data_IF_120688894980
#
_entry.id   IF_120688894980
#
_cell.length_a   1.000
_cell.length_b   1.000
_cell.length_c   1.000
_cell.angle_alpha   90.00
_cell.angle_beta   90.00
_cell.angle_gamma   90.00
#
_symmetry.space_group_name_H-M   'P 1'
#
loop_
_entity.id
_entity.type
_entity.pdbx_description
1 polymer ?
#
# COMPACT_ATOMS: atom_id res chain seq x y z
N UNK A 1 -12.01 -3.93 -17.65
CA UNK A 1 -10.96 -3.74 -16.19
C UNK A 1 -11.83 -2.52 -15.73
N UNK A 2 -12.00 -2.22 -14.64
CA UNK A 2 -12.19 -1.03 -13.89
C UNK A 2 -11.59 -0.84 -12.26
N UNK A 3 -11.19 0.45 -12.21
CA UNK A 3 -10.27 1.17 -11.03
C UNK A 3 -11.49 1.78 -10.51
N UNK A 4 -11.41 1.74 -8.72
CA UNK A 4 -12.33 2.11 -7.68
C UNK A 4 -11.14 2.38 -7.15
N UNK A 5 -11.38 3.50 -6.37
CA UNK A 5 -10.71 4.47 -4.91
C UNK A 5 -11.54 4.74 -3.69
N UNK A 6 -11.46 4.45 -2.93
CA UNK A 6 -12.32 5.17 -1.95
C UNK A 6 -11.47 6.61 -1.48
N UNK A 7 -12.03 7.44 -1.46
CA UNK A 7 -11.75 9.00 -0.93
C UNK A 7 -12.77 9.64 0.67
N UNK A 8 -11.67 9.79 1.42
CA UNK A 8 -12.27 10.31 2.58
C UNK A 8 -11.84 10.64 3.82
N UNK A 9 -12.23 10.98 5.33
CA UNK A 9 -11.63 11.29 6.30
C UNK A 9 -11.09 9.73 6.84
N UNK A 10 -10.03 9.90 7.46
CA UNK A 10 -9.61 8.96 8.58
C UNK A 10 -10.82 8.25 9.13
N UNK A 11 -11.32 6.81 9.68
CA UNK A 11 -12.48 6.59 10.14
C UNK A 11 -13.86 6.80 9.32
N UNK A 12 -13.86 7.18 7.93
CA UNK A 12 -15.08 7.42 7.08
C UNK A 12 -15.51 5.91 6.91
N UNK A 13 -14.91 4.92 7.53
CA UNK A 13 -15.81 3.98 6.99
C UNK A 13 -15.62 3.09 5.34
N UNK A 14 -14.07 4.12 4.59
CA UNK A 14 -13.82 3.49 3.58
C UNK A 14 -13.31 1.66 3.33
N UNK A 15 -13.03 1.26 4.31
CA UNK A 15 -12.14 -0.24 4.50
C UNK A 15 -13.19 -1.06 4.60
N UNK A 16 -14.41 -0.59 5.20
CA UNK A 16 -15.52 -1.94 5.79
C UNK A 16 -15.91 -1.84 3.83
N UNK A 17 -16.61 -0.30 3.49
CA UNK A 17 -17.61 -0.27 2.09
C UNK A 17 -16.74 -0.83 0.77
N UNK A 18 -14.99 -0.85 1.50
CA UNK A 18 -14.61 -1.96 0.23
C UNK A 18 -14.59 -3.68 0.24
N UNK A 19 -14.22 -3.83 1.85
CA UNK A 19 -15.02 -4.97 1.96
C UNK A 19 -16.04 -5.67 1.58
N UNK A 20 -17.35 -5.42 1.97
CA UNK A 20 -18.68 -5.66 1.29
C UNK A 20 -18.46 -5.11 -0.35
N UNK A 21 -18.05 -4.13 -0.74
CA UNK A 21 -17.91 -4.36 -2.46
C UNK A 21 -17.33 -5.71 -2.73
N UNK A 22 -16.31 -5.89 -2.31
CA UNK A 22 -15.43 -7.28 -2.60
C UNK A 22 -16.03 -8.13 -2.30
N UNK A 23 -16.95 -8.68 -0.99
CA UNK A 23 -17.55 -9.85 -1.33
C UNK A 23 -18.55 -9.99 -2.17
N UNK A 24 -19.42 -8.98 -2.64
CA UNK A 24 -20.38 -8.76 -3.45
C UNK A 24 -19.61 -9.09 -5.21
N UNK A 25 -18.49 -8.74 -5.28
CA UNK A 25 -17.99 -9.36 -6.80
C UNK A 25 -17.55 -10.70 -6.33
N UNK A 26 -16.92 -10.80 -5.62
CA UNK A 26 -16.57 -12.48 -5.50
C UNK A 26 -17.47 -13.51 -5.54
N UNK A 27 -19.26 -13.17 -5.32
CA UNK A 27 -20.03 -13.48 -5.44
C UNK A 27 -20.31 -14.35 -6.81
N UNK A 28 -20.34 -13.04 -7.58
CA UNK A 28 -20.47 -12.49 -8.99
C UNK A 28 -19.13 -13.30 -9.32
N UNK A 29 -18.36 -14.15 -8.97
CA UNK A 29 -17.18 -14.71 -9.63
C UNK A 29 -16.53 -13.47 -11.02
N UNK A 30 -15.92 -12.45 -9.91
CA UNK A 30 -15.20 -11.21 -10.58
C UNK A 30 -14.13 -11.60 -10.45
N UNK A 31 -12.89 -11.41 -11.25
CA UNK A 31 -11.86 -11.10 -10.44
C UNK A 31 -11.46 -9.62 -10.30
N UNK A 32 -11.40 -9.52 -9.25
CA UNK A 32 -11.35 -8.57 -8.34
C UNK A 32 -9.93 -8.21 -7.13
N UNK A 33 -9.33 -7.69 -6.96
CA UNK A 33 -7.99 -7.17 -6.21
C UNK A 33 -7.96 -5.59 -5.66
N UNK A 34 -7.17 -6.05 -4.66
CA UNK A 34 -6.73 -4.51 -4.18
C UNK A 34 -4.93 -4.26 -4.81
N UNK A 35 -4.48 -3.03 -4.76
CA UNK A 35 -3.20 -3.37 -5.33
C UNK A 35 -2.18 -3.84 -4.38
N UNK A 36 -2.41 -4.01 -2.85
CA UNK A 36 -1.63 -5.02 -2.50
C UNK A 36 -1.94 -6.58 -2.94
N UNK A 37 -2.86 -7.05 -3.50
CA UNK A 37 -3.46 -8.14 -4.18
C UNK A 37 -3.24 -8.60 -5.92
N UNK A 38 -2.88 -7.22 -6.61
CA UNK A 38 -1.99 -7.43 -7.59
C UNK A 38 -0.81 -7.96 -7.35
N UNK A 39 0.14 -7.21 -6.80
CA UNK A 39 1.52 -7.68 -6.11
C UNK A 39 1.68 -9.33 -6.23
N UNK A 40 0.96 -9.36 -5.26
CA UNK A 40 0.64 -10.89 -4.85
C UNK A 40 0.46 -12.06 -5.93
N UNK A 41 -1.00 -11.43 -6.41
CA UNK A 41 -0.94 -12.77 -7.79
C UNK A 41 0.09 -12.36 -8.50
N UNK A 42 0.59 -11.31 -8.92
CA UNK A 42 0.97 -10.38 -10.49
C UNK A 42 2.80 -10.41 -10.55
N UNK A 43 3.31 -10.66 -9.30
CA UNK A 43 4.60 -10.15 -9.70
C UNK A 43 5.30 -11.76 -8.98
N UNK A 44 6.17 -11.49 -10.36
CA UNK A 44 6.84 -12.95 -10.70
C UNK A 44 7.44 -13.85 -9.33
N UNK A 45 8.08 -13.19 -8.27
CA UNK A 45 8.61 -13.74 -7.65
C UNK A 45 8.43 -14.05 -6.17
N UNK A 46 6.76 -14.69 -5.96
CA UNK A 46 6.21 -15.08 -5.01
C UNK A 46 6.14 -16.13 -5.00
N UNK A 47 5.77 -16.89 -6.07
CA UNK A 47 5.11 -18.52 -6.95
C UNK A 47 6.33 -19.43 -7.00
N UNK A 48 7.45 -18.37 -7.72
CA UNK A 48 8.22 -19.18 -8.43
C UNK A 48 9.18 -19.67 -7.63
N UNK A 49 9.28 -18.93 -6.40
CA UNK A 49 10.43 -19.16 -5.33
C UNK A 49 9.67 -19.92 -4.36
N UNK A 50 8.45 -20.14 -4.39
CA UNK A 50 8.44 -21.39 -3.60
C UNK A 50 8.93 -22.72 -3.59
N UNK A 51 9.26 -23.54 -4.30
CA UNK A 51 10.47 -24.30 -4.43
C UNK A 51 11.49 -23.76 -4.00
N UNK A 52 12.26 -22.59 -3.81
CA UNK A 52 13.35 -22.35 -3.33
C UNK A 52 13.06 -21.90 -1.96
N UNK A 53 11.57 -21.69 -1.37
CA UNK A 53 11.32 -20.91 -0.38
C UNK A 53 11.13 -22.39 0.34
N UNK A 54 11.23 -23.55 0.11
CA UNK A 54 10.59 -25.31 0.53
C UNK A 54 12.31 -26.10 0.62
N UNK A 55 13.26 -25.75 -0.31
CA UNK A 55 14.75 -25.83 -0.39
C UNK A 55 15.00 -25.00 0.79
N UNK A 56 14.87 -23.93 1.28
CA UNK A 56 15.34 -23.19 2.21
C UNK A 56 14.84 -23.93 3.75
N UNK A 57 13.80 -24.28 3.72
CA UNK A 57 13.00 -24.88 4.62
C UNK A 57 13.90 -25.91 5.17
N UNK A 58 14.00 -27.04 3.62
CA UNK A 58 14.51 -28.35 4.29
C UNK A 58 15.72 -28.15 4.28
N UNK A 59 17.00 -27.53 3.67
CA UNK A 59 17.88 -26.86 3.30
C UNK A 59 18.37 -26.59 5.03
N UNK A 60 17.62 -25.68 6.06
CA UNK A 60 17.76 -25.16 7.57
C UNK A 60 17.26 -26.26 7.97
N UNK A 61 16.27 -27.31 7.92
CA UNK A 61 15.96 -28.39 9.11
C UNK A 61 16.95 -29.18 8.89
N UNK A 62 17.41 -29.60 7.68
CA UNK A 62 19.06 -30.27 7.68
C UNK A 62 20.19 -30.17 8.51
N UNK A 63 20.46 -28.45 8.37
CA UNK A 63 21.25 -27.89 8.87
C UNK A 63 21.14 -27.97 10.39
N UNK A 64 19.75 -27.64 11.00
CA UNK A 64 19.46 -27.82 12.34
C UNK A 64 19.33 -29.19 13.06
N UNK A 65 19.34 -29.94 11.65
CA UNK A 65 19.32 -31.74 12.77
C UNK A 65 20.93 -32.09 13.09
N UNK A 66 21.71 -31.78 12.44
CA UNK A 66 23.56 -32.02 12.16
C UNK A 66 23.56 -31.43 13.55
N UNK A 67 23.13 -30.50 14.32
CA UNK A 67 23.58 -29.82 15.77
C UNK A 67 23.01 -30.48 16.58
N UNK A 68 21.96 -31.91 16.80
CA UNK A 68 21.34 -32.11 17.57
C UNK A 68 21.87 -33.49 18.66
N UNK A 69 23.06 -34.12 18.16
CA UNK A 69 23.44 -35.28 18.17
C UNK A 69 24.34 -34.94 19.56
N UNK A 70 24.80 -33.99 20.12
CA UNK A 70 25.31 -33.22 21.52
C UNK A 70 24.83 -32.47 22.18
N UNK A 71 23.47 -32.72 22.80
CA UNK A 71 23.11 -31.37 23.60
C UNK A 71 21.97 -32.46 24.77
N UNK A 72 22.71 -32.37 25.85
CA UNK A 72 21.88 -32.41 27.54
C UNK A 72 20.50 -31.92 27.60
N UNK A 73 19.67 -32.31 28.47
CA UNK A 73 18.28 -31.81 28.62
C UNK A 73 17.81 -30.37 29.32
N UNK A 74 19.40 -29.49 29.43
CA UNK A 74 19.22 -27.93 29.43
C UNK A 74 19.22 -27.01 28.54
N UNK A 75 19.49 -28.00 27.37
CA UNK A 75 19.13 -26.79 26.25
C UNK A 75 17.70 -27.12 25.48
N UNK A 76 16.20 -26.98 25.98
CA UNK A 76 15.02 -26.87 25.26
C UNK A 76 14.93 -25.99 25.37
N UNK A 77 15.48 -24.85 25.91
CA UNK A 77 14.87 -23.26 25.74
C UNK A 77 15.35 -23.00 24.66
N UNK A 78 17.03 -23.13 24.14
CA UNK A 78 17.85 -22.44 23.33
C UNK A 78 17.40 -23.51 22.25
N UNK A 79 16.69 -24.07 21.83
CA UNK A 79 16.13 -24.70 20.44
C UNK A 79 14.62 -24.40 20.05
N UNK A 80 14.12 -23.35 21.34
CA UNK A 80 12.66 -22.35 21.28
C UNK A 80 13.20 -21.66 20.72
N UNK A 81 14.55 -20.16 20.54
CA UNK A 81 15.28 -19.20 20.77
C UNK A 81 15.53 -19.61 19.24
N UNK A 82 15.92 -20.95 18.45
CA UNK A 82 16.49 -20.96 17.40
C UNK A 82 15.15 -21.04 16.40
N UNK A 83 14.31 -21.22 16.71
CA UNK A 83 13.36 -21.78 15.89
C UNK A 83 12.22 -20.50 15.10
N UNK A 84 12.88 -19.30 16.39
CA UNK A 84 11.91 -17.87 16.09
C UNK A 84 13.25 -17.03 15.42
N UNK A 85 14.08 -17.28 15.81
CA UNK A 85 15.28 -16.65 15.15
C UNK A 85 15.41 -16.81 13.59
N UNK A 86 15.15 -18.14 13.02
CA UNK A 86 14.96 -19.04 11.75
C UNK A 86 13.93 -18.04 11.01
N UNK A 87 12.72 -18.64 11.44
CA UNK A 87 11.33 -17.55 11.40
C UNK A 87 11.79 -15.94 10.49
N UNK A 88 12.67 -15.72 11.98
CA UNK A 88 12.53 -14.10 11.45
C UNK A 88 13.29 -13.62 10.17
N UNK A 89 14.84 -15.07 10.46
CA UNK A 89 15.78 -14.58 9.18
C UNK A 89 15.20 -15.07 7.77
N UNK A 90 14.14 -15.99 7.66
CA UNK A 90 13.20 -16.02 6.64
C UNK A 90 12.64 -14.94 6.21
N UNK A 91 11.76 -15.08 6.96
CA UNK A 91 10.76 -13.62 6.45
C UNK A 91 11.83 -12.46 6.10
N UNK A 92 12.37 -11.58 6.54
CA UNK A 92 14.12 -10.90 6.14
C UNK A 92 14.38 -11.58 4.98
N UNK A 93 14.63 -12.38 4.56
CA UNK A 93 15.38 -13.18 3.30
C UNK A 93 13.91 -12.84 2.35
N UNK A 94 13.00 -13.42 2.13
CA UNK A 94 11.76 -13.12 1.51
C UNK A 94 11.30 -11.69 1.54
N UNK A 95 11.38 -10.88 2.36
CA UNK A 95 11.67 -9.59 1.85
C UNK A 95 12.32 -8.81 1.43
N UNK A 96 13.61 -9.11 1.41
CA UNK A 96 14.69 -8.47 0.69
C UNK A 96 14.39 -8.38 -0.76
N UNK A 97 14.08 -9.85 -0.95
CA UNK A 97 13.63 -10.81 -2.88
C UNK A 97 12.61 -9.73 -2.87
N UNK A 98 11.26 -9.85 -2.68
CA UNK A 98 10.07 -8.44 -2.58
C UNK A 98 10.34 -7.74 -2.90
N UNK A 99 11.25 -6.98 -2.40
CA UNK A 99 12.06 -5.48 -2.09
C UNK A 99 12.56 -5.36 -3.54
N UNK A 100 13.90 -6.49 -3.65
CA UNK A 100 14.33 -6.23 -5.25
C UNK A 100 13.79 -6.74 -6.21
N UNK A 101 12.86 -6.91 -6.19
CA UNK A 101 11.95 -7.01 -7.52
C UNK A 101 10.61 -6.06 -7.45
N UNK A 102 10.43 -5.33 -6.23
CA UNK A 102 10.09 -3.61 -6.63
C UNK A 102 10.75 -2.64 -7.24
N UNK A 103 11.99 -2.86 -6.58
CA UNK A 103 12.78 -1.97 -7.09
C UNK A 103 13.10 -2.16 -8.77
N UNK A 104 13.50 -3.07 -9.55
CA UNK A 104 13.89 -3.71 -10.85
C UNK A 104 12.45 -3.36 -11.47
N UNK A 105 11.30 -2.69 -11.21
CA UNK A 105 10.03 -2.51 -11.66
C UNK A 105 9.82 -1.06 -11.79
N UNK A 106 10.25 -0.71 -10.45
CA UNK A 106 9.75 0.54 -10.36
C UNK A 106 11.37 1.75 -10.53
N UNK A 107 12.03 1.07 -10.89
CA UNK A 107 13.58 1.89 -12.16
C UNK A 107 12.65 2.70 -13.71
N UNK A 108 11.79 1.68 -13.88
CA UNK A 108 11.06 2.47 -15.07
C UNK A 108 10.11 3.47 -14.85
N UNK A 109 9.55 3.66 -13.25
CA UNK A 109 8.77 4.57 -13.61
C UNK A 109 9.49 6.14 -12.49
N UNK A 110 10.91 5.84 -11.91
CA UNK A 110 11.14 6.77 -11.10
C UNK A 110 11.86 7.88 -11.56
N UNK A 111 11.82 8.04 -13.04
CA UNK A 111 11.99 9.14 -13.89
C UNK A 111 10.75 10.00 -14.70
N UNK A 112 9.31 8.97 -14.15
CA UNK A 112 8.60 9.55 -14.35
C UNK A 112 7.82 10.66 -13.81
N UNK A 113 6.97 11.65 -14.37
CA UNK A 113 6.69 13.09 -13.79
C UNK A 113 5.99 12.66 -12.12
N UNK A 114 4.99 12.16 -12.33
CA UNK A 114 4.27 11.43 -10.90
C UNK A 114 5.51 11.32 -9.92
N UNK A 115 6.17 10.36 -10.20
CA UNK A 115 6.92 10.05 -9.13
C UNK A 115 8.37 10.39 -9.02
N UNK A 116 8.43 11.61 -9.52
CA UNK A 116 9.55 12.67 -9.37
C UNK A 116 8.44 13.45 -8.24
N UNK A 117 7.43 14.21 -8.77
CA UNK A 117 6.49 14.97 -8.12
C UNK A 117 6.67 14.66 -6.19
N UNK A 118 5.80 12.86 -6.45
CA UNK A 118 5.68 12.72 -5.26
C UNK A 118 6.93 12.28 -4.09
N UNK A 119 8.25 12.13 -5.09
CA UNK A 119 9.61 11.86 -3.90
C UNK A 119 9.81 12.82 -3.58
N UNK A 120 9.52 14.49 -4.41
CA UNK A 120 10.00 15.71 -3.82
C UNK A 120 8.79 15.80 -2.80
N UNK A 121 8.00 15.81 -3.11
CA UNK A 121 6.71 15.79 -1.68
C UNK A 121 7.15 14.95 -0.60
N UNK A 122 7.41 14.10 -0.42
CA UNK A 122 7.73 13.23 0.29
C UNK A 122 9.12 13.46 1.07
N UNK A 123 10.30 14.23 0.11
CA UNK A 123 11.69 14.65 0.73
C UNK A 123 11.45 16.17 1.66
N UNK A 124 10.61 17.28 1.00
CA UNK A 124 9.81 18.23 1.86
C UNK A 124 8.89 18.16 2.59
N UNK A 125 8.83 17.00 3.27
CA UNK A 125 7.34 16.69 3.80
C UNK A 125 8.04 17.10 5.21
N UNK A 126 7.27 17.10 5.85
CA UNK A 126 7.79 17.41 8.11
C UNK A 126 7.70 16.44 8.56
N UNK A 127 8.04 15.15 8.10
CA UNK A 127 7.76 13.72 8.78
C UNK A 127 9.04 13.50 9.23
N UNK A 128 9.43 12.57 9.71
CA UNK A 128 10.31 11.44 10.30
C UNK A 128 11.02 11.21 9.24
N UNK A 129 11.96 10.71 9.17
CA UNK A 129 13.05 10.00 7.96
C UNK A 129 12.59 8.62 8.14
N UNK A 130 12.26 7.93 9.03
CA UNK A 130 11.11 6.79 8.69
C UNK A 130 10.01 6.44 8.20
N UNK A 131 9.26 7.91 8.62
CA UNK A 131 7.91 7.79 7.74
C UNK A 131 8.30 8.35 6.16
N UNK A 132 8.66 8.97 5.92
CA UNK A 132 9.98 9.27 4.56
C UNK A 132 10.01 8.48 4.12
N UNK A 133 10.45 7.06 4.29
CA UNK A 133 11.17 5.42 4.28
C UNK A 133 9.91 5.20 3.37
N UNK A 134 8.76 4.55 4.58
CA UNK A 134 7.59 4.21 4.55
C UNK A 134 6.56 4.87 3.12
N UNK A 135 6.38 6.07 3.16
CA UNK A 135 5.89 6.88 2.12
C UNK A 135 6.38 6.65 0.98
N UNK A 136 7.91 6.82 0.31
CA UNK A 136 8.22 6.32 -0.80
C UNK A 136 8.37 4.69 -0.90
N UNK A 137 8.23 3.79 0.57
CA UNK A 137 7.54 2.26 0.03
C UNK A 137 6.23 2.17 -0.85
N UNK A 138 5.47 2.94 -0.12
CA UNK A 138 3.86 3.09 -0.50
C UNK A 138 4.08 3.68 -1.84
N UNK A 139 4.67 4.05 -2.65
CA UNK A 139 4.52 4.96 -3.65
C UNK A 139 5.18 3.53 -4.71
N UNK A 140 6.44 3.32 -4.18
CA UNK A 140 6.99 2.08 -4.99
C UNK A 140 6.07 1.03 -5.20
N UNK A 141 5.26 0.39 -4.18
CA UNK A 141 4.33 -0.55 -4.41
C UNK A 141 3.12 -0.30 -5.19
N UNK A 142 2.79 1.04 -4.97
CA UNK A 142 1.17 1.69 -6.01
C UNK A 142 1.69 1.68 -7.46
N UNK A 143 2.99 1.86 -7.78
CA UNK A 143 3.49 1.83 -9.13
C UNK A 143 3.88 1.18 -9.87
N UNK A 144 3.93 -0.01 -8.73
CA UNK A 144 4.40 -1.23 -8.99
C UNK A 144 3.22 -2.05 -9.80
N UNK A 145 2.12 -2.29 -8.41
CA UNK A 145 0.89 -3.03 -8.96
C UNK A 145 0.05 -1.59 -10.32
N UNK A 146 0.46 -0.66 -10.52
CA UNK A 146 -0.27 -0.04 -11.80
C UNK A 146 0.36 -0.54 -12.89
N UNK A 147 1.56 -0.98 -12.66
CA UNK A 147 2.32 -1.61 -14.19
C UNK A 147 1.78 -3.29 -13.90
N UNK A 148 1.59 -3.73 -13.47
CA UNK A 148 0.88 -5.11 -13.08
C UNK A 148 -0.37 -5.38 -13.39
N UNK A 149 -1.13 -4.53 -12.99
CA UNK A 149 -2.85 -4.29 -13.18
C UNK A 149 -2.83 -3.58 -15.01
N UNK A 150 -1.81 -2.99 -15.55
CA UNK A 150 -1.78 -2.91 -17.19
C UNK A 150 -1.74 -3.62 -17.92
N UNK A 151 -0.17 -4.53 -17.69
CA UNK A 151 0.07 -6.02 -18.04
C UNK A 151 -0.73 -7.03 -18.19
N UNK A 152 -1.53 -6.74 -16.91
CA UNK A 152 -2.80 -7.90 -16.78
C UNK A 152 -3.86 -7.63 -17.07
N UNK A 153 -4.75 -6.35 -17.59
CA UNK A 153 -5.60 -6.13 -17.69
C UNK A 153 -6.59 -7.15 -17.99
N UNK A 154 -6.53 -8.04 -18.85
CA UNK A 154 -7.29 -8.96 -19.41
C UNK A 154 -7.83 -9.66 -18.32
N UNK A 155 -6.92 -9.95 -17.55
CA UNK A 155 -7.49 -11.03 -16.35
C UNK A 155 -8.05 -10.37 -15.17
N UNK A 156 -8.02 -9.41 -15.16
CA UNK A 156 -8.52 -8.03 -14.46
C UNK A 156 -9.73 -7.57 -14.48
N UNK A 157 -11.13 -7.79 -13.36
CA UNK A 157 -12.10 -7.24 -13.80
C UNK A 157 -12.20 -6.07 -12.65
N UNK A 158 -12.17 -6.17 -11.62
CA UNK A 158 -11.78 -4.51 -10.86
C UNK A 158 -10.50 -4.15 -9.70
N UNK A 159 -10.20 -3.67 -9.81
CA UNK A 159 -8.99 -2.66 -9.07
C UNK A 159 -10.20 -2.23 -7.73
N UNK A 160 -9.99 -2.55 -6.82
CA UNK A 160 -10.43 -1.37 -5.49
C UNK A 160 -9.84 -1.62 -4.29
N UNK A 161 -9.46 0.11 -4.53
CA UNK A 161 -8.52 0.57 -3.02
C UNK A 161 -9.12 1.54 -2.21
N UNK A 162 -8.99 1.28 -0.41
CA UNK A 162 -9.43 2.06 0.23
C UNK A 162 -7.87 3.05 0.44
N UNK A 163 -6.87 3.10 0.01
CA UNK A 163 -5.62 3.87 0.27
C UNK A 163 -4.73 4.08 -1.09
N UNK A 164 -5.21 4.01 -1.88
CA UNK A 164 -5.15 4.49 -3.15
C UNK A 164 -4.52 5.96 -3.35
N UNK A 165 -3.82 6.62 -4.80
CA UNK A 165 -3.45 7.71 -4.88
C UNK A 165 -4.12 9.02 -4.18
N UNK A 166 -5.16 9.11 -4.71
CA UNK A 166 -6.16 10.31 -4.26
C UNK A 166 -5.93 10.72 -2.70
N UNK A 167 -6.16 8.87 -1.92
CA UNK A 167 -6.23 9.26 -0.07
C UNK A 167 -4.63 9.66 -0.12
N UNK A 168 -3.66 9.14 -0.65
CA UNK A 168 -2.47 9.67 0.02
C UNK A 168 -2.24 10.77 -0.17
N UNK A 169 -2.78 12.20 -1.10
CA UNK A 169 -2.72 13.11 -1.19
C UNK A 169 -3.36 13.94 0.42
N UNK A 170 -3.48 13.50 1.14
CA UNK A 170 -4.16 14.12 2.26
C UNK A 170 -2.31 14.08 3.29
N UNK A 171 -1.81 13.26 3.23
CA UNK A 171 -0.14 13.18 3.88
C UNK A 171 0.66 13.96 3.12
N UNK A 172 0.81 14.20 1.89
CA UNK A 172 1.28 15.64 1.22
C UNK A 172 1.03 16.79 1.43
N UNK A 173 -0.18 17.07 2.12
CA UNK A 173 -0.47 18.05 2.29
C UNK A 173 -0.36 18.88 4.09
N UNK A 174 -0.04 17.35 4.60
CA UNK A 174 0.27 17.92 6.14
C UNK A 174 1.83 18.64 6.69
N UNK A 175 0.83 20.09 7.55
CA UNK A 175 1.70 20.61 7.61
C UNK A 175 2.09 21.90 6.51
N UNK A 176 1.77 21.93 5.54
CA UNK A 176 1.74 22.40 4.08
C UNK A 176 1.07 23.98 3.85
N UNK A 177 1.75 24.87 3.56
CA UNK A 177 0.87 25.98 3.19
C UNK A 177 0.15 26.19 1.84
N UNK A 178 0.89 26.05 1.01
CA UNK A 178 0.53 26.41 -0.50
C UNK A 178 0.03 24.90 -1.61
N UNK A 179 -0.97 24.15 -0.28
CA UNK A 179 -2.08 23.26 -0.52
C UNK A 179 -2.35 23.50 -2.05
N UNK A 180 -3.01 24.48 -2.56
CA UNK A 180 -3.60 24.66 -4.05
C UNK A 180 -2.59 23.89 -4.77
N UNK A 181 -1.30 24.84 -4.84
CA UNK A 181 -0.39 24.61 -5.43
C UNK A 181 0.16 22.64 -5.49
N UNK A 182 0.47 22.16 -4.68
CA UNK A 182 0.60 21.08 -4.36
C UNK A 182 -0.04 20.17 -5.23
N UNK A 183 -2.01 20.63 -4.75
CA UNK A 183 -2.90 19.00 -5.12
C UNK A 183 -3.23 19.74 -6.79
N UNK A 184 -2.94 20.60 -7.19
CA UNK A 184 -2.89 21.18 -8.97
C UNK A 184 -1.64 20.00 -9.50
N UNK A 185 -0.31 20.46 -8.70
CA UNK A 185 0.96 19.81 -9.06
C UNK A 185 0.74 17.84 -9.49
N UNK A 186 0.30 17.84 -7.97
CA UNK A 186 0.31 16.39 -7.77
C UNK A 186 -0.84 15.44 -8.62
N UNK A 187 -2.17 16.16 -8.92
CA UNK A 187 -3.30 15.32 -9.76
C UNK A 187 -3.22 15.54 -11.44
N UNK A 188 -2.08 16.41 -11.62
CA UNK A 188 -1.60 16.68 -12.84
C UNK A 188 -0.69 15.53 -13.36
N UNK A 189 -0.54 14.61 -13.10
CA UNK A 189 0.48 13.85 -13.29
C UNK A 189 0.12 12.18 -12.81
N UNK A 190 -1.04 12.22 -11.78
CA UNK A 190 -1.48 11.10 -10.69
C UNK A 190 -2.16 10.84 -11.59
N UNK A 191 -1.69 9.01 -11.76
CA UNK A 191 -3.22 7.89 -11.78
C UNK A 191 -4.22 7.81 -11.45
N UNK A 192 -4.90 8.38 -12.34
CA UNK A 192 -6.40 8.81 -11.74
C UNK A 192 -7.33 7.55 -11.59
N UNK A 193 -7.94 6.99 -10.58
CA UNK A 193 -9.33 5.70 -11.00
C UNK A 193 -9.89 6.53 -11.96
N UNK A 194 -10.83 5.04 -12.33
CA UNK A 194 -12.16 5.35 -13.36
C UNK A 194 -13.33 5.90 -12.26
N UNK A 195 -13.10 5.41 -11.48
CA UNK A 195 -14.31 5.74 -10.19
C UNK A 195 -13.51 6.08 -8.88
N UNK A 196 -14.27 7.40 -8.02
CA UNK A 196 -13.78 7.64 -6.99
C UNK A 196 -14.72 7.68 -6.29
N UNK A 197 -15.25 6.82 -5.25
CA UNK A 197 -16.09 6.93 -3.67
C UNK A 197 -15.79 7.80 -2.94
N UNK A 198 -16.62 9.01 -3.03
CA UNK A 198 -16.19 9.98 -1.68
C UNK A 198 -17.51 9.97 -0.59
N UNK A 199 -16.50 9.01 0.27
CA UNK A 199 -17.20 9.24 1.37
C UNK A 199 -17.51 10.42 2.21
N UNK A 200 -19.07 10.25 2.62
CA UNK A 200 -19.62 11.40 3.56
C UNK A 200 -18.44 11.85 4.48
N UNK A 201 -18.37 13.15 5.02
CA UNK A 201 -17.80 13.79 5.61
C UNK A 201 -18.43 13.18 7.32
N UNK A 202 -18.70 11.83 7.79
CA UNK A 202 -18.64 11.47 9.12
C UNK A 202 -17.38 11.60 9.79
N UNK A 203 -18.03 12.70 10.77
CA UNK A 203 -16.52 12.99 12.27
C UNK A 203 -16.44 11.37 12.99
N UNK A 204 -15.99 10.24 12.91
CA UNK A 204 -16.33 9.41 13.77
C UNK A 204 -15.47 9.89 15.28
N UNK A 205 -15.66 9.65 16.23
CA UNK A 205 -14.80 9.75 17.43
C UNK A 205 -13.56 9.24 17.29
N UNK A 206 -12.45 9.96 17.84
CA UNK A 206 -11.35 9.39 17.89
C UNK A 206 -10.68 7.86 18.26
N UNK A 207 -10.82 6.92 17.05
CA UNK A 207 -10.18 5.75 17.85
C UNK A 207 -8.45 6.46 17.80
N UNK A 208 -7.77 6.16 18.75
CA UNK A 208 -6.46 6.60 19.20
C UNK A 208 -5.57 5.81 18.18
N UNK A 209 -5.14 6.60 17.07
CA UNK A 209 -4.55 6.34 16.70
C UNK A 209 -3.13 5.76 17.13
N UNK A 210 -2.27 4.17 17.01
CA UNK A 210 -0.93 3.88 17.25
C UNK A 210 -0.09 4.81 17.60
N UNK A 211 -0.08 5.41 15.83
CA UNK A 211 1.00 6.41 15.50
C UNK A 211 0.48 7.82 15.76
N UNK A 212 1.23 8.55 16.71
CA UNK A 212 0.99 10.00 17.53
C UNK A 212 1.44 10.91 15.74
N UNK A 213 1.88 10.97 15.24
CA UNK A 213 2.49 11.77 13.87
C UNK A 213 0.97 11.59 12.66
N UNK A 214 0.75 10.74 12.79
CA UNK A 214 -0.41 10.64 11.83
C UNK A 214 -2.12 11.12 12.52
N UNK A 215 -1.41 11.89 13.75
CA UNK A 215 -2.62 12.55 14.25
C UNK A 215 -3.38 14.10 13.68
N UNK A 216 -3.09 14.20 13.05
CA UNK A 216 -3.58 15.43 12.00
C UNK A 216 -4.67 16.05 12.46
N UNK A 217 -4.53 16.93 13.21
CA UNK A 217 -6.00 17.65 13.26
C UNK A 217 -6.94 18.03 13.02
N UNK A 218 -8.55 17.47 13.81
CA UNK A 218 -9.54 16.96 12.91
C UNK A 218 -10.11 18.22 11.90
N UNK A 219 -9.47 19.88 12.22
CA UNK A 219 -9.92 20.49 11.43
C UNK A 219 -8.88 20.78 10.40
N UNK A 220 -7.66 20.50 10.56
CA UNK A 220 -6.77 20.83 9.24
C UNK A 220 -7.35 19.18 8.42
N UNK A 221 -7.71 18.18 8.47
CA UNK A 221 -7.99 17.10 7.81
C UNK A 221 -8.99 17.20 7.13
N UNK A 222 -10.02 18.58 7.74
CA UNK A 222 -11.96 18.62 7.04
C UNK A 222 -11.09 19.63 6.08
N UNK A 223 -10.15 20.56 6.24
CA UNK A 223 -9.81 21.70 5.52
C UNK A 223 -8.96 20.95 4.40
N UNK A 224 -8.05 19.65 4.51
CA UNK A 224 -7.28 19.08 3.06
C UNK A 224 -8.56 18.48 2.74
N UNK A 225 -9.29 17.99 2.99
CA UNK A 225 -10.29 17.11 2.73
C UNK A 225 -11.32 18.39 1.40
N UNK A 226 -12.04 19.26 2.16
CA UNK A 226 -12.78 20.14 1.57
C UNK A 226 -11.91 20.41 -0.09
N UNK A 227 -10.47 20.87 0.18
CA UNK A 227 -9.70 21.36 -1.08
C UNK A 227 -9.23 20.40 -1.81
N UNK A 228 -9.22 19.13 -1.64
CA UNK A 228 -9.45 17.82 -2.55
C UNK A 228 -10.14 17.58 -3.03
N UNK A 229 -11.40 17.43 -2.75
CA UNK A 229 -12.80 17.44 -3.11
C UNK A 229 -13.11 19.07 -4.08
N UNK A 230 -12.97 19.87 -4.00
CA UNK A 230 -12.80 21.04 -5.28
C UNK A 230 -12.26 20.84 -6.02
N UNK A 231 -10.90 20.53 -6.33
CA UNK A 231 -9.90 19.97 -7.12
C UNK A 231 -10.52 18.99 -7.31
N UNK A 232 -10.62 17.67 -7.34
CA UNK A 232 -11.61 16.74 -7.76
C UNK A 232 -11.99 16.81 -8.83
N UNK A 233 -13.32 17.53 -8.04
CA UNK A 233 -15.35 18.22 -9.15
C UNK A 233 -14.79 19.13 -9.96
N UNK A 234 -13.73 19.38 -9.84
CA UNK A 234 -13.25 20.34 -11.08
C UNK A 234 -12.15 19.41 -12.21
N UNK A 235 -12.14 18.01 -12.07
CA UNK A 235 -11.37 17.88 -13.04
C UNK A 235 -12.32 16.36 -13.79
N UNK A 236 -12.69 17.03 -14.97
CA UNK A 236 -13.64 15.68 -15.31
C UNK A 236 -13.12 14.36 -16.05
N UNK A 237 -11.84 14.48 -15.74
CA UNK A 237 -11.40 12.46 -15.70
C UNK A 237 -11.96 12.19 -15.22
N UNK A 238 -12.34 11.96 -13.80
CA UNK A 238 -12.68 10.75 -12.86
C UNK A 238 -14.34 11.27 -12.52
N UNK A 239 -14.85 9.72 -12.63
CA UNK A 239 -15.78 9.93 -12.16
C UNK A 239 -16.65 9.60 -11.21
N UNK A 240 -17.24 10.93 -9.49
CA UNK A 240 -17.06 10.54 -8.79
C UNK A 240 -18.79 10.01 -8.18
N UNK A 241 -18.33 9.57 -7.14
CA UNK A 241 -19.50 9.19 -6.76
C UNK A 241 -19.70 9.73 -5.22
N UNK A 242 -20.69 10.32 -4.55
CA UNK A 242 -20.92 10.16 -3.30
C UNK A 242 -21.56 9.40 -2.47
N UNK A 243 -21.04 8.80 -1.13
CA UNK A 243 -21.50 7.79 -0.75
C UNK A 243 -22.69 8.51 0.31
N UNK A 244 -24.16 8.27 0.00
CA UNK A 244 -24.83 8.93 0.85
C UNK A 244 -25.35 8.21 2.41
#
# INVERSE_FOLDING_TARGET
MKQIEFFGLPGSGKTLLKEKLLDKLSKENMNNYSYKGVIKEFLPSYEKNWLNFILLKIFFYFRSSKKKISYNKKNLKNTFYNKESLLINIKKYVFKIYEKNIDKIFVKFEKKSFAQVTIYLIKNSNFSNDNKLIFKRWLKEELVANYLIYKNKKKINYIIDSEGFIQRLFIYLYKKNDKQKIIRSYLKYCPIPYTLIVMKKKIFKKKKSLNKEFNMNTQESLKNYSLINKALTKDKKVKIIYNK
#
